data_IF_133201880685
#
_entry.id   IF_133201880685
#
_cell.length_a   1.000
_cell.length_b   1.000
_cell.length_c   1.000
_cell.angle_alpha   90.00
_cell.angle_beta   90.00
_cell.angle_gamma   90.00
#
_symmetry.space_group_name_H-M   'P 1'
#
loop_
_entity.id
_entity.type
_entity.pdbx_description
1 polymer ?
#
# COMPACT_ATOMS: atom_id res chain seq x y z
N UNK A 1 43.18 30.17 -64.06
CA UNK A 1 43.45 28.98 -62.94
C UNK A 1 44.01 29.68 -61.97
N UNK A 2 43.21 29.81 -61.14
CA UNK A 2 43.44 29.21 -59.49
C UNK A 2 42.69 29.46 -59.22
N UNK A 3 42.13 27.93 -58.20
CA UNK A 3 40.89 28.09 -57.29
C UNK A 3 41.02 28.90 -55.63
N UNK A 4 39.70 29.12 -55.99
CA UNK A 4 39.47 29.72 -54.59
C UNK A 4 38.32 28.99 -53.95
N UNK A 5 38.35 27.63 -53.38
CA UNK A 5 36.90 26.61 -52.54
C UNK A 5 37.02 27.59 -50.91
N UNK A 6 36.42 28.14 -51.03
CA UNK A 6 35.99 28.87 -49.64
C UNK A 6 35.16 27.40 -48.74
N UNK A 7 36.34 27.18 -47.89
CA UNK A 7 35.40 25.74 -47.10
C UNK A 7 34.87 26.92 -46.04
N UNK A 8 33.44 26.67 -46.13
CA UNK A 8 32.62 27.28 -44.76
C UNK A 8 33.03 26.24 -43.80
N UNK A 9 33.75 26.51 -42.95
CA UNK A 9 33.56 25.55 -41.56
C UNK A 9 32.64 25.46 -40.59
N UNK A 10 31.65 24.74 -41.03
CA UNK A 10 30.48 25.05 -39.67
C UNK A 10 31.39 24.29 -38.20
N UNK A 11 31.79 25.16 -37.65
CA UNK A 11 31.87 24.90 -36.19
C UNK A 11 30.72 24.67 -35.50
N UNK A 12 30.67 23.02 -35.57
CA UNK A 12 29.34 23.05 -34.12
C UNK A 12 29.71 22.52 -32.95
N UNK A 13 29.71 23.78 -32.44
CA UNK A 13 30.29 23.69 -30.61
C UNK A 13 29.15 22.98 -29.94
N UNK A 14 29.29 21.55 -29.98
CA UNK A 14 28.32 20.22 -29.22
C UNK A 14 28.91 20.86 -27.66
N UNK A 15 28.04 21.34 -27.47
CA UNK A 15 27.01 21.42 -26.10
C UNK A 15 26.71 20.47 -25.66
N UNK A 16 27.43 19.15 -25.23
CA UNK A 16 27.26 17.41 -24.90
C UNK A 16 27.19 17.71 -23.15
N UNK A 17 27.68 18.74 -22.54
CA UNK A 17 28.09 18.60 -21.20
C UNK A 17 26.91 18.95 -20.42
N UNK A 18 25.79 19.28 -20.29
CA UNK A 18 24.69 19.59 -19.64
C UNK A 18 23.78 18.47 -19.78
N UNK A 19 23.95 17.29 -20.99
CA UNK A 19 23.09 16.01 -20.51
C UNK A 19 23.54 14.81 -19.50
N UNK A 20 25.20 14.83 -19.56
CA UNK A 20 25.52 13.66 -18.48
C UNK A 20 24.73 13.97 -17.17
N UNK A 21 24.91 15.44 -16.50
CA UNK A 21 24.43 15.52 -15.72
C UNK A 21 22.81 15.26 -14.98
N UNK A 22 22.19 15.46 -15.77
CA UNK A 22 20.48 15.23 -16.05
C UNK A 22 20.14 14.32 -15.83
N UNK A 23 20.88 12.67 -16.49
CA UNK A 23 20.64 11.85 -16.62
C UNK A 23 21.28 10.79 -15.51
N UNK A 24 22.18 11.21 -14.45
CA UNK A 24 23.00 10.71 -13.85
C UNK A 24 22.12 10.97 -12.37
N UNK A 25 21.45 12.28 -12.47
CA UNK A 25 20.51 12.63 -11.30
C UNK A 25 19.44 11.82 -11.62
N UNK A 26 18.55 11.75 -12.45
CA UNK A 26 17.52 10.34 -13.30
C UNK A 26 17.72 9.11 -12.72
N UNK A 27 19.08 8.78 -12.80
CA UNK A 27 19.63 7.35 -12.33
C UNK A 27 19.33 7.08 -10.83
N UNK A 28 20.07 8.28 -9.97
CA UNK A 28 20.34 8.04 -8.70
C UNK A 28 18.55 8.43 -8.02
N UNK A 29 17.34 9.07 -8.88
CA UNK A 29 16.17 8.77 -8.18
C UNK A 29 15.78 7.68 -8.60
N UNK A 30 15.71 7.17 -9.77
CA UNK A 30 15.60 5.90 -10.07
C UNK A 30 15.95 4.66 -8.64
N UNK A 31 17.20 4.92 -9.00
CA UNK A 31 17.94 4.31 -7.38
C UNK A 31 17.38 4.31 -6.27
N UNK A 32 17.06 5.65 -5.75
CA UNK A 32 16.19 5.77 -4.21
C UNK A 32 14.94 5.10 -4.18
N UNK A 33 13.92 5.04 -5.80
CA UNK A 33 12.83 4.85 -5.64
C UNK A 33 13.22 3.45 -5.39
N UNK A 34 13.76 2.50 -6.28
CA UNK A 34 14.10 1.06 -5.96
C UNK A 34 13.86 0.67 -4.75
N UNK A 35 14.75 1.45 -4.31
CA UNK A 35 15.11 1.39 -2.60
C UNK A 35 13.89 1.66 -1.71
N UNK A 36 13.31 2.54 -2.16
CA UNK A 36 11.70 2.44 -1.07
C UNK A 36 10.85 1.70 -1.77
N UNK A 37 11.06 1.39 -2.92
CA UNK A 37 10.11 -0.20 -3.14
C UNK A 37 10.45 -0.81 -2.16
N UNK A 38 11.50 -1.25 -2.09
CA UNK A 38 12.16 -2.47 -1.19
C UNK A 38 11.48 -2.65 0.34
N UNK A 39 11.42 -1.26 0.97
CA UNK A 39 10.53 -0.91 1.73
C UNK A 39 8.90 -1.36 2.13
N UNK A 40 8.62 -0.67 0.89
CA UNK A 40 7.10 -0.66 0.83
C UNK A 40 6.89 -2.12 0.77
N UNK A 41 7.52 -2.67 0.06
CA UNK A 41 6.88 -4.39 -0.39
C UNK A 41 6.99 -5.18 1.57
N UNK A 42 8.40 -4.52 2.13
CA UNK A 42 8.81 -5.37 3.21
C UNK A 42 7.41 -5.62 4.17
N UNK A 43 7.08 -3.35 4.15
CA UNK A 43 6.08 -3.02 4.93
C UNK A 43 4.24 -3.74 4.17
N UNK A 44 4.38 -3.69 3.27
CA UNK A 44 2.80 -4.23 2.56
C UNK A 44 3.04 -5.90 3.15
N UNK A 45 3.56 -6.83 3.03
CA UNK A 45 3.74 -7.94 3.40
C UNK A 45 3.98 -8.22 4.86
N UNK A 46 4.36 -7.46 5.73
CA UNK A 46 4.04 -7.35 7.24
C UNK A 46 2.69 -6.99 7.43
N UNK A 47 2.18 -6.19 7.06
CA UNK A 47 0.99 -5.74 6.75
C UNK A 47 -0.56 -6.75 6.33
N UNK A 48 -0.08 -7.25 5.34
CA UNK A 48 -0.72 -8.67 5.13
C UNK A 48 -1.06 -9.76 6.17
N UNK A 49 0.24 -9.70 6.76
CA UNK A 49 0.22 -10.68 7.91
C UNK A 49 -0.87 -10.63 9.06
N UNK A 50 -0.64 -9.27 9.17
CA UNK A 50 -1.43 -8.45 10.67
C UNK A 50 -2.93 -8.73 10.11
N UNK A 51 -3.33 -8.21 8.43
CA UNK A 51 -4.76 -8.35 8.65
C UNK A 51 -5.23 -9.56 8.19
N UNK A 52 -4.46 -11.11 7.73
CA UNK A 52 -4.58 -12.43 8.31
C UNK A 52 -5.40 -12.77 9.56
N UNK A 53 -4.28 -12.37 10.49
CA UNK A 53 -4.72 -12.03 12.11
C UNK A 53 -5.99 -11.59 12.58
N UNK A 54 -6.09 -10.61 11.98
CA UNK A 54 -7.64 -9.90 12.22
C UNK A 54 -8.19 -10.63 11.66
N UNK A 55 -8.60 -10.79 10.34
CA UNK A 55 -9.98 -11.80 9.83
C UNK A 55 -9.64 -12.88 10.33
N UNK A 56 -8.97 -13.61 10.62
CA UNK A 56 -8.67 -15.09 11.88
C UNK A 56 -9.12 -14.83 12.97
N UNK A 57 -9.18 -13.43 14.00
CA UNK A 57 -9.95 -13.21 15.24
C UNK A 57 -11.24 -12.72 14.97
N UNK A 58 -11.40 -11.65 13.25
CA UNK A 58 -12.78 -11.77 13.15
C UNK A 58 -13.58 -12.78 12.95
N UNK A 59 -13.49 -13.87 12.34
CA UNK A 59 -14.32 -15.04 12.43
C UNK A 59 -14.20 -15.47 13.54
N UNK A 60 -13.44 -15.71 14.68
CA UNK A 60 -13.65 -16.28 15.59
C UNK A 60 -14.97 -15.24 16.58
N UNK A 61 -14.59 -14.24 16.66
CA UNK A 61 -15.58 -13.49 17.67
C UNK A 61 -16.90 -13.45 16.99
N UNK A 62 -16.75 -13.13 15.69
CA UNK A 62 -17.93 -13.57 14.74
C UNK A 62 -19.17 -15.37 15.24
N UNK A 63 -18.10 -16.03 15.09
CA UNK A 63 -18.92 -17.53 15.65
C UNK A 63 -18.76 -17.62 17.25
N UNK A 64 -18.13 -16.77 17.94
CA UNK A 64 -18.55 -16.70 19.51
C UNK A 64 -19.79 -16.05 19.87
N UNK A 65 -19.78 -14.66 18.78
CA UNK A 65 -21.28 -13.73 19.28
C UNK A 65 -22.18 -14.53 18.33
N UNK A 66 -22.38 -15.10 17.30
CA UNK A 66 -23.88 -15.80 17.23
C UNK A 66 -23.96 -17.52 17.57
N UNK A 67 -23.28 -17.57 18.19
CA UNK A 67 -23.58 -19.25 19.30
C UNK A 67 -23.86 -18.58 20.57
N UNK A 68 -24.12 -17.45 20.54
CA UNK A 68 -24.88 -17.43 21.89
C UNK A 68 -26.60 -17.48 22.23
N UNK A 69 -26.86 -18.64 22.86
CA UNK A 69 -28.04 -18.56 23.07
C UNK A 69 -29.39 -17.51 22.99
N UNK A 70 -28.68 -16.68 23.67
CA UNK A 70 -29.60 -15.46 23.86
C UNK A 70 -28.84 -14.07 23.66
N UNK A 71 -29.15 -13.28 22.37
CA UNK A 71 -28.65 -12.55 22.00
C UNK A 71 -29.95 -11.39 21.32
N UNK A 72 -29.76 -10.89 23.05
CA UNK A 72 -30.92 -10.25 22.93
C UNK A 72 -31.00 -8.41 22.51
N UNK A 73 -29.11 -8.06 22.01
CA UNK A 73 -28.92 -6.90 21.45
C UNK A 73 -28.58 -7.70 20.10
N UNK A 74 -29.50 -6.65 19.52
CA UNK A 74 -28.68 -6.54 17.99
C UNK A 74 -27.35 -5.75 17.76
N UNK A 75 -27.11 -4.94 18.25
CA UNK A 75 -26.14 -4.09 18.27
C UNK A 75 -24.79 -4.40 17.98
N UNK A 76 -24.08 -5.33 18.72
CA UNK A 76 -23.20 -5.81 18.56
C UNK A 76 -23.21 -6.59 17.18
N UNK A 77 -24.43 -7.46 16.73
CA UNK A 77 -24.35 -7.92 15.09
C UNK A 77 -24.01 -6.84 14.21
N UNK A 78 -24.60 -5.35 14.15
CA UNK A 78 -24.42 -4.44 13.53
C UNK A 78 -23.26 -4.00 13.48
N UNK A 79 -22.53 -4.07 14.93
CA UNK A 79 -21.24 -3.45 15.22
C UNK A 79 -19.81 -4.57 14.29
N UNK A 80 -20.43 -6.01 14.45
CA UNK A 80 -19.30 -6.81 14.03
C UNK A 80 -19.88 -6.88 12.09
N UNK A 81 -21.00 -6.53 11.50
CA UNK A 81 -21.18 -6.39 10.39
C UNK A 81 -20.33 -4.61 9.45
N UNK A 82 -20.46 -3.90 10.60
CA UNK A 82 -19.12 -3.25 10.26
C UNK A 82 -18.04 -2.91 10.63
N UNK A 83 -17.27 -3.76 11.30
CA UNK A 83 -15.86 -4.19 11.37
C UNK A 83 -15.43 -5.24 9.73
N UNK A 84 -16.50 -5.88 10.07
CA UNK A 84 -16.66 -7.25 8.39
C UNK A 84 -16.49 -6.58 7.47
N UNK A 85 -17.39 -4.82 7.47
CA UNK A 85 -16.79 -4.06 5.93
C UNK A 85 -15.39 -3.66 5.71
N UNK A 86 -14.92 -2.66 6.89
CA UNK A 86 -14.05 -2.28 6.95
C UNK A 86 -12.79 -3.11 6.62
N UNK A 87 -12.65 -4.63 7.44
CA UNK A 87 -11.85 -5.62 7.30
C UNK A 87 -11.98 -6.15 5.48
N UNK A 88 -12.88 -6.09 4.97
CA UNK A 88 -13.01 -6.35 3.55
C UNK A 88 -12.24 -5.30 2.21
N UNK A 89 -12.74 -4.25 2.97
CA UNK A 89 -12.05 -2.85 1.98
C UNK A 89 -10.12 -2.62 2.76
N UNK A 90 -10.18 -3.06 3.51
CA UNK A 90 -8.58 -3.36 3.58
C UNK A 90 -7.95 -4.48 2.73
N UNK A 91 -8.73 -5.67 2.91
CA UNK A 91 -8.38 -6.52 1.47
C UNK A 91 -8.71 -6.08 0.32
N UNK A 92 -8.91 -5.34 -0.47
CA UNK A 92 -9.08 -5.33 -1.41
C UNK A 92 -8.27 -3.89 -1.96
N UNK A 93 -7.83 -3.29 -0.59
CA UNK A 93 -6.73 -2.07 -0.66
C UNK A 93 -5.54 -2.91 -0.91
N UNK A 94 -4.93 -4.13 -0.20
CA UNK A 94 -3.87 -4.97 0.06
C UNK A 94 -3.91 -5.59 -1.60
N UNK A 95 -4.84 -6.37 -2.19
CA UNK A 95 -5.07 -6.91 -3.55
C UNK A 95 -4.50 -5.49 -4.51
N UNK A 96 -5.37 -3.97 -4.36
CA UNK A 96 -4.37 -2.89 -5.07
C UNK A 96 -3.44 -2.34 -5.33
N UNK A 97 -2.71 -2.54 -4.11
CA UNK A 97 -1.34 -2.76 -3.57
C UNK A 97 -0.35 -3.18 -4.49
N UNK A 98 -0.38 -4.93 -4.26
CA UNK A 98 0.20 -5.89 -5.05
C UNK A 98 0.14 -5.63 -6.57
N UNK A 99 -1.18 -5.09 -6.85
CA UNK A 99 -1.02 -4.84 -8.35
C UNK A 99 -0.04 -3.79 -8.70
N UNK A 100 0.14 -2.72 -7.80
CA UNK A 100 0.75 -1.13 -7.69
C UNK A 100 2.36 -1.87 -8.11
N UNK A 101 2.52 -2.45 -6.96
CA UNK A 101 4.04 -3.16 -6.89
C UNK A 101 4.44 -3.87 -8.25
N UNK A 102 3.57 -4.86 -8.68
CA UNK A 102 4.26 -5.73 -9.84
C UNK A 102 4.36 -4.53 -11.11
N UNK A 103 3.26 -3.55 -11.22
CA UNK A 103 3.59 -2.84 -12.46
C UNK A 103 4.40 -1.87 -12.09
N UNK A 104 5.12 -1.33 -11.30
CA UNK A 104 6.11 -1.03 -10.50
C UNK A 104 7.61 -1.79 -11.15
N UNK A 105 7.57 -2.70 -10.77
CA UNK A 105 8.75 -3.92 -11.24
C UNK A 105 8.63 -4.30 -12.93
N UNK A 106 7.63 -4.12 -13.37
CA UNK A 106 7.46 -3.77 -14.74
C UNK A 106 8.11 -2.66 -15.88
N UNK A 107 7.45 -1.41 -15.26
CA UNK A 107 7.81 -0.49 -15.50
C UNK A 107 9.17 0.09 -15.41
N UNK A 108 10.34 -0.47 -13.95
CA UNK A 108 11.21 -0.23 -13.85
C UNK A 108 12.58 -1.45 -14.78
N UNK A 109 12.18 -2.36 -15.40
CA UNK A 109 12.83 -3.01 -16.50
C UNK A 109 12.86 -2.25 -17.84
N UNK A 110 12.26 -1.99 -18.28
CA UNK A 110 11.75 -1.05 -19.52
C UNK A 110 12.68 0.30 -19.03
N UNK A 111 12.86 1.05 -17.93
CA UNK A 111 13.44 2.44 -17.71
C UNK A 111 14.63 2.85 -18.67
N UNK A 112 15.56 2.13 -18.45
CA UNK A 112 17.07 2.56 -19.25
C UNK A 112 17.03 2.03 -20.65
N UNK A 113 15.78 1.96 -21.33
CA UNK A 113 15.34 2.57 -22.97
C UNK A 113 14.63 3.78 -22.88
N UNK A 114 14.02 3.94 -21.81
CA UNK A 114 13.63 5.16 -22.54
C UNK A 114 14.25 6.96 -22.58
N UNK A 115 14.08 7.70 -23.16
CA UNK A 115 14.36 9.37 -23.45
C UNK A 115 13.96 9.77 -22.06
N UNK A 116 15.31 10.96 -21.84
CA UNK A 116 15.12 11.64 -20.43
C UNK A 116 13.83 12.16 -19.96
N UNK A 117 12.24 12.64 -21.02
CA UNK A 117 11.77 13.29 -20.77
C UNK A 117 10.50 11.60 -20.45
N UNK A 118 10.68 10.90 -20.93
CA UNK A 118 9.87 9.94 -20.40
C UNK A 118 10.27 9.24 -18.90
N UNK A 119 11.65 9.04 -18.54
CA UNK A 119 11.97 8.58 -17.37
C UNK A 119 11.84 9.40 -16.20
N UNK A 120 11.91 10.65 -16.66
CA UNK A 120 11.41 11.87 -15.87
C UNK A 120 10.05 11.92 -15.34
N UNK A 121 8.22 11.31 -16.53
CA UNK A 121 7.42 10.96 -16.41
C UNK A 121 7.21 9.83 -15.61
N UNK A 122 7.95 8.85 -16.18
CA UNK A 122 7.79 7.52 -15.22
C UNK A 122 8.48 7.64 -13.44
N UNK A 123 9.26 8.31 -13.19
CA UNK A 123 10.00 8.46 -11.97
C UNK A 123 8.76 9.53 -11.06
N UNK A 124 8.00 9.83 -11.55
CA UNK A 124 7.15 11.11 -11.17
C UNK A 124 5.65 10.37 -10.51
N UNK A 125 5.24 9.11 -11.68
CA UNK A 125 4.45 8.25 -11.67
C UNK A 125 4.60 6.96 -10.31
N UNK A 126 5.89 6.58 -10.02
CA UNK A 126 6.18 6.25 -9.40
C UNK A 126 6.53 6.15 -8.10
N UNK A 127 6.66 8.00 -7.93
CA UNK A 127 6.76 8.55 -6.73
C UNK A 127 5.38 8.74 -6.09
N UNK A 128 4.65 8.97 -7.12
CA UNK A 128 2.89 9.40 -6.54
C UNK A 128 2.46 7.87 -5.95
N UNK A 129 2.73 6.81 -6.55
CA UNK A 129 1.87 5.49 -6.05
C UNK A 129 3.21 5.09 -4.88
N UNK A 130 3.99 5.53 -4.65
CA UNK A 130 4.53 4.98 -3.18
C UNK A 130 3.87 5.89 -2.19
N UNK A 131 4.00 7.42 -2.57
CA UNK A 131 3.01 8.15 -1.60
C UNK A 131 1.96 7.75 -1.32
N UNK A 132 1.51 7.22 -2.35
CA UNK A 132 0.15 6.57 -2.17
C UNK A 132 -0.45 5.21 -1.12
N UNK A 133 0.65 4.64 -1.85
CA UNK A 133 0.80 2.93 -0.60
C UNK A 133 0.97 3.14 0.73
N UNK A 134 2.08 4.48 0.92
CA UNK A 134 2.42 4.52 2.19
C UNK A 134 1.65 5.30 3.25
N UNK A 135 0.63 6.23 2.46
CA UNK A 135 -0.48 6.74 3.10
C UNK A 135 -1.60 5.65 3.34
N UNK A 136 -1.64 4.81 2.60
CA UNK A 136 -2.87 3.82 2.68
C UNK A 136 -2.45 3.08 3.59
N UNK A 137 -1.15 2.86 3.75
CA UNK A 137 -0.56 1.66 4.64
C UNK A 137 -0.68 1.88 5.85
N UNK A 138 0.09 3.44 6.20
CA UNK A 138 -0.56 3.97 7.76
C UNK A 138 -2.06 4.26 8.08
N UNK A 139 -2.86 4.03 7.28
CA UNK A 139 -4.56 4.73 7.45
C UNK A 139 -4.85 3.47 7.79
N UNK A 140 -4.56 2.24 7.25
CA UNK A 140 -4.80 0.84 7.48
C UNK A 140 -4.42 0.42 8.78
N UNK A 141 -3.13 0.53 9.22
CA UNK A 141 -2.44 0.32 10.28
C UNK A 141 -3.56 1.00 11.79
N UNK A 142 -3.65 2.33 11.71
CA UNK A 142 -4.57 2.80 12.31
C UNK A 142 -5.74 2.32 12.60
N UNK A 143 -6.84 2.09 11.69
CA UNK A 143 -7.42 1.45 11.27
C UNK A 143 -7.18 -0.29 11.93
N UNK A 144 -6.61 -1.13 11.86
CA UNK A 144 -6.79 -2.02 13.19
C UNK A 144 -6.62 -2.03 14.19
N UNK A 145 -6.05 -0.83 15.02
CA UNK A 145 -6.44 -0.52 16.26
C UNK A 145 -7.66 -0.46 16.23
N UNK A 146 -8.61 0.23 15.59
CA UNK A 146 -9.75 0.46 15.44
C UNK A 146 -10.84 -0.95 15.80
N UNK A 147 -10.60 -1.66 14.97
CA UNK A 147 -10.95 -2.50 14.77
C UNK A 147 -10.92 -3.68 15.85
N UNK A 148 -9.74 -4.00 15.94
CA UNK A 148 -9.33 -4.80 17.67
C UNK A 148 -10.19 -4.08 18.67
N UNK A 149 -10.15 -2.90 18.87
CA UNK A 149 -10.62 -2.48 19.97
C UNK A 149 -12.52 -2.61 20.28
N UNK A 150 -12.54 -2.86 18.42
CA UNK A 150 -14.09 -3.24 17.98
C UNK A 150 -14.48 -4.22 18.29
N UNK A 151 -13.55 -5.21 17.93
CA UNK A 151 -13.81 -6.96 18.66
C UNK A 151 -13.64 -7.22 19.89
N UNK A 152 -12.58 -6.33 20.74
CA UNK A 152 -12.80 -6.11 21.92
C UNK A 152 -13.90 -5.92 23.08
N UNK A 153 -14.58 -5.07 22.58
CA UNK A 153 -15.85 -4.80 23.12
C UNK A 153 -16.77 -5.63 22.99
N UNK A 154 -16.66 -6.14 21.89
CA UNK A 154 -18.04 -7.55 21.34
C UNK A 154 -17.65 -8.52 22.08
N UNK A 155 -16.17 -9.21 22.67
CA UNK A 155 -16.35 -9.80 23.71
C UNK A 155 -16.19 -9.66 24.89
N UNK A 156 -16.30 -8.09 25.34
CA UNK A 156 -16.32 -8.34 26.61
C UNK A 156 -17.72 -8.57 26.79
N UNK A 157 -18.99 -7.77 26.03
CA UNK A 157 -20.41 -8.51 25.80
C UNK A 157 -20.82 -9.68 26.04
N UNK A 158 -19.93 -10.31 25.13
CA UNK A 158 -20.01 -12.09 24.92
C UNK A 158 -20.22 -12.50 26.64
N UNK A 159 -18.63 -11.98 27.24
CA UNK A 159 -18.32 -12.53 28.24
C UNK A 159 -19.57 -12.34 29.63
N UNK A 160 -20.04 -11.02 29.47
CA UNK A 160 -21.12 -10.19 30.49
C UNK A 160 -22.41 -11.23 30.42
N UNK A 161 -22.68 -11.92 28.73
CA UNK A 161 -24.09 -12.29 28.52
C UNK A 161 -23.90 -13.87 29.53
N UNK A 162 -22.60 -14.99 29.35
CA UNK A 162 -22.26 -16.11 29.69
C UNK A 162 -22.20 -16.39 31.26
N UNK A 163 -21.87 -15.48 31.42
CA UNK A 163 -21.29 -14.96 33.11
C UNK A 163 -22.78 -14.77 34.03
N UNK A 164 -23.59 -14.13 32.81
CA UNK A 164 -24.88 -14.10 34.51
C UNK A 164 -26.16 -15.06 34.28
N UNK A 165 -25.51 -16.04 33.52
CA UNK A 165 -26.40 -17.10 33.45
C UNK A 165 -25.92 -18.26 34.44
N UNK A 166 -24.84 -18.02 34.92
CA UNK A 166 -24.12 -18.45 36.56
C UNK A 166 -24.77 -18.35 37.68
N UNK A 167 -24.93 -16.89 37.61
CA UNK A 167 -25.28 -16.69 39.39
C UNK A 167 -27.18 -16.25 39.31
N UNK A 168 -27.75 -16.54 38.17
CA UNK A 168 -29.36 -16.42 38.44
C UNK A 168 -29.53 -18.28 38.77
N UNK A 169 -29.11 -19.45 38.80
CA UNK A 169 -29.71 -21.02 39.05
C UNK A 169 -28.85 -21.42 40.11
N UNK A 170 -28.44 -20.04 41.69
CA UNK A 170 -28.41 -20.39 42.69
C UNK A 170 -29.62 -19.89 43.53
#
# INVERSE_FOLDING_TARGET
>A
MRNFVMILALVAIGFTSCNDNANKDLEKQQQELTKANDSIVSTHEELTQKHQELMNNHNQVSQELRGLEKLEDSTQLEKLAELEGQIRDHQATLASHEEMIRSHNELNQEYGSLSADEKKAQLNEMQQTHDRIMSEQDEMKSEHDGIEKGHQSIKDKITQSTGEDSENEM
#
